data_IF_236276786642
#
_entry.id   IF_236276786642
#
_cell.length_a   1.000
_cell.length_b   1.000
_cell.length_c   1.000
_cell.angle_alpha   90.00
_cell.angle_beta   90.00
_cell.angle_gamma   90.00
#
_symmetry.space_group_name_H-M   'P 1'
#
loop_
_entity.id
_entity.type
_entity.pdbx_description
1 polymer ?
#
# COMPACT_ATOMS: atom_id res chain seq x y z
N UNK A 1 -29.73 31.15 23.65
CA UNK A 1 -29.33 30.00 23.19
C UNK A 1 -28.86 29.32 21.89
N UNK A 2 -28.01 29.46 21.75
CA UNK A 2 -27.19 28.95 20.24
C UNK A 2 -27.57 26.85 20.27
N UNK A 3 -28.27 27.05 19.04
CA UNK A 3 -28.64 25.80 18.53
C UNK A 3 -27.37 25.47 17.92
N UNK A 4 -25.93 24.84 18.90
CA UNK A 4 -25.29 24.22 18.11
C UNK A 4 -26.40 22.51 17.89
N UNK A 5 -26.80 22.54 16.27
CA UNK A 5 -26.94 21.70 15.61
C UNK A 5 -26.02 20.72 15.88
N UNK A 6 -26.01 19.03 15.63
CA UNK A 6 -25.07 18.15 15.93
C UNK A 6 -24.85 17.91 14.46
N UNK A 7 -23.12 18.39 13.98
CA UNK A 7 -22.53 18.28 12.59
C UNK A 7 -22.60 16.96 12.50
N UNK A 8 -23.11 16.40 12.01
CA UNK A 8 -23.16 14.73 11.42
C UNK A 8 -22.00 14.56 10.06
N UNK A 9 -21.30 15.58 9.49
CA UNK A 9 -20.90 15.22 8.09
C UNK A 9 -19.47 14.56 8.53
N UNK A 10 -19.62 13.58 8.81
CA UNK A 10 -18.40 12.55 9.08
C UNK A 10 -17.71 12.95 7.39
N UNK A 11 -16.42 13.16 7.91
CA UNK A 11 -15.34 13.12 6.45
C UNK A 11 -14.47 11.80 6.66
N UNK A 12 -14.89 10.84 5.25
CA UNK A 12 -14.29 9.58 5.69
C UNK A 12 -13.17 9.40 4.92
N UNK A 13 -11.79 8.79 4.54
CA UNK A 13 -10.87 9.02 3.49
C UNK A 13 -11.04 8.46 2.47
N UNK A 14 -12.19 7.49 2.38
CA UNK A 14 -12.56 7.60 0.81
C UNK A 14 -13.58 8.50 0.05
N UNK A 15 -14.27 9.84 0.93
CA UNK A 15 -15.45 10.41 0.62
C UNK A 15 -14.04 12.14 0.56
N UNK A 16 -13.27 11.75 1.16
CA UNK A 16 -11.92 12.81 0.99
C UNK A 16 -11.13 12.77 -0.40
N UNK A 17 -11.09 11.62 -0.62
CA UNK A 17 -10.25 11.09 -2.25
C UNK A 17 -11.08 10.88 -3.46
N UNK A 18 -12.19 10.81 -3.21
CA UNK A 18 -13.20 11.10 -4.32
C UNK A 18 -13.28 12.74 -4.55
N UNK A 19 -13.49 13.66 -3.07
CA UNK A 19 -14.08 14.82 -3.25
C UNK A 19 -12.54 15.58 -3.80
N UNK A 20 -10.97 14.68 -3.76
CA UNK A 20 -10.11 15.71 -4.29
C UNK A 20 -9.75 15.34 -5.48
N UNK A 21 -10.49 14.15 -6.53
CA UNK A 21 -10.59 13.64 -7.49
C UNK A 21 -11.45 14.54 -8.51
N UNK A 22 -12.36 15.00 -7.60
CA UNK A 22 -13.37 15.89 -8.34
C UNK A 22 -13.25 17.17 -9.10
N UNK A 23 -11.68 17.69 -8.29
CA UNK A 23 -11.18 18.95 -8.39
C UNK A 23 -10.30 19.15 -9.58
N UNK A 24 -9.88 17.78 -9.94
CA UNK A 24 -9.10 17.43 -11.13
C UNK A 24 -9.97 16.95 -12.39
N UNK A 25 -9.90 17.70 -13.66
CA UNK A 25 -10.77 17.54 -14.56
C UNK A 25 -10.20 16.08 -14.86
N UNK A 26 -8.78 16.48 -15.56
CA UNK A 26 -8.00 15.08 -16.26
C UNK A 26 -7.96 14.11 -15.22
N UNK A 27 -8.48 13.37 -13.95
CA UNK A 27 -8.67 12.31 -13.01
C UNK A 27 -9.38 11.48 -13.43
N UNK A 28 -8.44 10.23 -14.44
CA UNK A 28 -9.45 8.65 -14.61
C UNK A 28 -9.78 8.48 -13.18
N UNK A 29 -9.54 8.55 -12.55
CA UNK A 29 -10.31 7.70 -11.32
C UNK A 29 -9.31 6.59 -10.87
N UNK A 30 -8.01 6.00 -11.66
CA UNK A 30 -7.06 5.06 -11.25
C UNK A 30 -6.45 5.32 -9.70
N UNK A 31 -5.63 6.56 -9.44
CA UNK A 31 -5.17 6.93 -8.38
C UNK A 31 -6.38 6.53 -6.81
N UNK A 32 -7.56 7.15 -7.03
CA UNK A 32 -8.59 6.88 -6.03
C UNK A 32 -8.78 5.20 -5.66
N UNK A 33 -9.21 4.39 -7.30
CA UNK A 33 -8.84 2.70 -7.01
C UNK A 33 -7.80 2.64 -6.04
N UNK A 34 -6.97 2.99 -6.61
CA UNK A 34 -5.83 2.29 -5.85
C UNK A 34 -5.45 3.01 -4.29
N UNK A 35 -5.95 3.99 -3.71
CA UNK A 35 -5.84 4.63 -2.57
C UNK A 35 -7.32 4.05 -1.94
N UNK A 36 -8.09 3.52 -2.15
CA UNK A 36 -9.27 2.97 -1.59
C UNK A 36 -9.11 0.98 -1.48
N UNK A 37 -8.47 0.46 -2.21
CA UNK A 37 -7.56 -0.53 -2.50
C UNK A 37 -6.63 -1.06 -1.46
N UNK A 38 -5.32 0.16 -0.89
CA UNK A 38 -4.66 0.29 0.43
C UNK A 38 -4.88 0.60 1.28
N UNK A 39 -6.27 1.49 1.51
CA UNK A 39 -7.34 1.36 2.51
C UNK A 39 -7.49 -0.33 2.95
N UNK A 40 -7.85 -1.11 1.99
CA UNK A 40 -8.84 -2.05 2.54
C UNK A 40 -7.75 -2.78 2.90
N UNK A 41 -6.00 -2.98 2.67
CA UNK A 41 -5.22 -3.79 2.35
C UNK A 41 -4.74 -3.67 4.10
N UNK A 42 -4.91 -1.63 4.65
CA UNK A 42 -4.05 -1.74 5.54
C UNK A 42 -5.71 -2.09 6.66
N UNK A 43 -6.61 -2.15 6.53
CA UNK A 43 -7.56 -2.82 7.42
C UNK A 43 -7.29 -4.40 7.94
N UNK A 44 -6.88 -4.95 6.67
CA UNK A 44 -7.11 -6.36 7.05
C UNK A 44 -5.47 -6.55 8.09
N UNK A 45 -4.16 -6.16 7.35
CA UNK A 45 -3.62 -6.16 7.90
C UNK A 45 -3.28 -5.40 9.47
N UNK A 46 -4.05 -4.45 10.15
CA UNK A 46 -4.45 -3.77 11.35
C UNK A 46 -5.36 -4.94 12.14
N UNK A 47 -6.64 -5.45 11.43
CA UNK A 47 -7.10 -6.49 11.88
C UNK A 47 -6.31 -7.93 12.34
N UNK A 48 -5.47 -8.03 11.43
CA UNK A 48 -4.57 -9.39 11.87
C UNK A 48 -3.76 -9.30 12.49
N UNK A 49 -2.59 -8.03 12.82
CA UNK A 49 -1.91 -7.71 13.86
C UNK A 49 -2.83 -7.68 15.20
N UNK A 50 -3.64 -6.86 15.34
CA UNK A 50 -4.71 -7.22 16.50
C UNK A 50 -5.02 -8.64 17.03
N UNK A 51 -5.30 -9.35 15.92
CA UNK A 51 -5.66 -10.96 16.20
C UNK A 51 -4.20 -11.70 16.64
N UNK A 52 -3.27 -11.51 16.14
CA UNK A 52 -1.71 -12.10 16.28
C UNK A 52 -1.60 -12.52 17.83
N UNK A 53 -2.04 -11.64 18.70
CA UNK A 53 -1.62 -11.88 20.15
C UNK A 53 -2.70 -13.06 20.45
N UNK A 54 -3.45 -13.48 19.85
CA UNK A 54 -4.70 -14.61 20.65
C UNK A 54 -4.66 -15.98 19.61
N UNK A 55 -3.99 -15.66 18.02
CA UNK A 55 -4.14 -16.76 17.13
C UNK A 55 -2.78 -16.60 17.34
N UNK A 56 -1.79 -18.11 17.70
CA UNK A 56 -0.62 -18.09 17.74
C UNK A 56 0.06 -18.22 16.44
N UNK A 57 -0.28 -17.17 15.04
CA UNK A 57 0.37 -16.84 13.95
C UNK A 57 1.90 -16.44 13.93
N UNK A 58 2.24 -16.12 15.20
CA UNK A 58 3.99 -16.41 15.25
C UNK A 58 4.68 -17.65 15.29
N UNK A 59 3.42 -18.91 15.33
CA UNK A 59 4.53 -19.56 15.68
C UNK A 59 3.88 -21.21 14.75
N UNK A 60 4.14 -20.94 13.08
CA UNK A 60 4.67 -21.80 12.27
C UNK A 60 5.12 -21.69 11.11
N UNK A 61 6.62 -21.12 11.09
CA UNK A 61 7.66 -21.75 10.96
C UNK A 61 7.87 -22.07 9.36
N UNK A 62 8.39 -21.01 8.37
CA UNK A 62 8.80 -21.91 7.53
C UNK A 62 9.81 -21.03 6.17
N UNK A 63 9.40 -19.65 6.12
CA UNK A 63 10.33 -18.90 5.12
C UNK A 63 10.46 -17.69 5.81
N UNK A 64 12.00 -17.60 5.90
CA UNK A 64 12.71 -16.24 5.86
C UNK A 64 12.93 -15.33 4.87
N UNK A 65 12.40 -14.15 5.41
CA UNK A 65 11.96 -13.41 4.22
C UNK A 65 13.72 -12.82 3.45
N UNK A 66 14.46 -12.04 2.48
CA UNK A 66 15.07 -11.52 1.56
C UNK A 66 16.43 -10.59 2.71
N UNK A 67 15.80 -10.30 4.04
CA UNK A 67 16.30 -9.60 5.12
C UNK A 67 16.82 -10.55 6.43
N UNK A 68 16.45 -11.83 6.64
CA UNK A 68 16.51 -12.55 7.33
C UNK A 68 15.76 -12.87 9.01
N UNK A 69 14.37 -12.14 8.35
CA UNK A 69 13.26 -12.08 9.48
C UNK A 69 11.87 -13.06 9.56
N UNK A 70 11.61 -13.78 9.94
CA UNK A 70 10.12 -14.05 10.15
C UNK A 70 9.52 -14.16 9.97
N UNK A 71 8.70 -14.19 8.81
CA UNK A 71 7.16 -13.54 8.64
C UNK A 71 6.00 -14.55 8.23
N UNK A 72 4.46 -14.03 8.46
CA UNK A 72 3.62 -14.48 8.54
C UNK A 72 3.39 -15.16 6.71
N UNK A 73 2.96 -16.04 6.81
CA UNK A 73 3.09 -16.70 5.49
C UNK A 73 2.18 -15.89 4.70
N UNK A 74 3.14 -15.13 3.32
CA UNK A 74 2.17 -14.94 2.10
C UNK A 74 0.86 -14.25 2.58
N UNK A 75 0.65 -13.04 2.62
CA UNK A 75 -0.49 -12.08 2.02
C UNK A 75 -0.67 -11.78 0.60
N UNK A 76 -1.14 -13.47 0.07
CA UNK A 76 -1.33 -13.72 -1.70
C UNK A 76 -2.76 -12.87 -1.90
N UNK A 77 -3.02 -11.31 -1.36
CA UNK A 77 -3.90 -10.70 -1.39
C UNK A 77 -3.58 -9.17 -2.13
N UNK A 78 -1.74 -9.14 -2.52
CA UNK A 78 -1.92 -7.93 -3.15
C UNK A 78 -2.08 -8.32 -5.07
N UNK A 79 -2.87 -9.37 -5.37
CA UNK A 79 -3.06 -9.87 -6.69
C UNK A 79 -4.46 -9.37 -7.56
N UNK A 80 -5.30 -8.69 -6.92
CA UNK A 80 -6.67 -8.06 -6.91
C UNK A 80 -6.58 -6.32 -7.02
N UNK A 81 -5.43 -6.03 -7.43
CA UNK A 81 -5.24 -4.45 -7.52
C UNK A 81 -5.38 -4.23 -8.83
N UNK A 82 -6.56 -3.99 -9.90
CA UNK A 82 -6.56 -3.93 -11.00
C UNK A 82 -5.73 -2.42 -11.56
N UNK A 83 -5.52 -1.38 -10.78
CA UNK A 83 -4.91 -0.10 -11.18
C UNK A 83 -3.50 -0.20 -10.81
N UNK A 84 -2.86 -1.19 -10.45
CA UNK A 84 -1.39 -1.18 -10.30
C UNK A 84 -0.53 -1.81 -11.84
N UNK A 85 0.58 -1.48 -12.17
CA UNK A 85 1.41 -1.93 -13.19
C UNK A 85 2.63 -2.56 -12.27
N UNK A 86 2.74 -2.51 -10.87
CA UNK A 86 3.76 -3.05 -10.23
C UNK A 86 3.56 -3.16 -8.94
N UNK A 87 4.09 -3.85 -8.49
CA UNK A 87 3.82 -3.45 -6.81
C UNK A 87 5.67 -4.20 -6.24
N UNK A 88 6.48 -3.59 -5.36
CA UNK A 88 7.89 -3.90 -4.97
C UNK A 88 7.58 -3.76 -3.55
N UNK A 89 8.02 -4.59 -2.51
CA UNK A 89 7.57 -5.09 -1.53
C UNK A 89 8.69 -5.18 -0.65
N UNK A 90 9.29 -4.75 0.19
CA UNK A 90 10.68 -5.26 1.18
C UNK A 90 10.61 -7.15 1.18
N UNK A 91 9.89 -7.51 1.46
CA UNK A 91 9.43 -8.63 1.84
C UNK A 91 10.32 -9.61 0.43
N UNK A 92 9.88 -9.18 -1.02
CA UNK A 92 10.08 -9.77 -1.66
C UNK A 92 11.39 -9.49 -2.45
N UNK A 93 11.87 -10.33 -2.68
CA UNK A 93 13.44 -10.01 -4.31
C UNK A 93 13.02 -9.41 -5.32
N UNK A 94 11.93 -10.20 -5.85
CA UNK A 94 11.59 -9.79 -6.95
C UNK A 94 10.12 -8.99 -6.91
N UNK A 95 9.86 -8.21 -8.16
CA UNK A 95 8.35 -7.46 -8.31
C UNK A 95 7.49 -8.31 -8.31
N UNK A 96 6.53 -7.93 -8.03
CA UNK A 96 5.11 -8.62 -8.22
C UNK A 96 4.45 -7.54 -9.13
N UNK A 97 4.38 -8.53 -10.21
CA UNK A 97 3.70 -8.18 -11.72
C UNK A 97 2.26 -8.11 -11.68
N UNK A 98 1.55 -7.34 -11.96
CA UNK A 98 0.31 -7.32 -12.44
C UNK A 98 -0.33 -7.89 -13.22
N UNK A 99 -1.19 -9.02 -13.81
CA UNK A 99 -1.35 -9.37 -15.04
C UNK A 99 -1.62 -8.74 -15.95
N UNK A 100 -0.84 -8.52 -17.29
CA UNK A 100 -0.69 -6.96 -18.64
C UNK A 100 -2.27 -6.80 -18.64
N UNK A 101 -3.43 -7.81 -18.66
CA UNK A 101 -4.88 -6.74 -19.02
C UNK A 101 -5.42 -5.78 -17.66
N UNK A 102 -4.76 -5.93 -16.84
CA UNK A 102 -5.31 -5.11 -15.58
C UNK A 102 -4.01 -4.08 -15.11
N UNK A 103 -2.86 -4.00 -16.13
CA UNK A 103 -1.61 -3.15 -15.91
C UNK A 103 -2.08 -1.46 -15.85
N UNK A 104 -2.37 -1.01 -14.77
CA UNK A 104 -2.32 0.38 -14.49
C UNK A 104 -1.18 1.11 -15.01
N UNK A 105 -1.28 2.86 -14.41
CA UNK A 105 0.03 3.39 -14.50
C UNK A 105 0.77 3.67 -13.50
N UNK A 106 0.68 3.44 -12.52
CA UNK A 106 1.13 3.36 -11.10
C UNK A 106 1.71 2.31 -10.63
N UNK A 107 3.25 2.98 -10.16
CA UNK A 107 3.93 1.62 -9.35
C UNK A 107 4.13 2.26 -7.87
N UNK A 108 3.72 0.96 -7.08
CA UNK A 108 3.71 1.10 -5.58
C UNK A 108 4.99 0.14 -4.81
N UNK A 109 5.60 1.12 -4.38
CA UNK A 109 6.65 0.67 -3.53
C UNK A 109 6.07 0.77 -2.10
N UNK A 110 6.36 -0.59 -1.41
CA UNK A 110 5.51 -0.52 0.31
C UNK A 110 6.76 -1.42 0.98
N UNK A 111 6.11 -0.92 1.77
CA UNK A 111 6.48 -1.83 3.45
C UNK A 111 5.55 -2.52 3.89
N UNK A 112 5.06 -3.78 4.07
CA UNK A 112 3.84 -4.03 4.39
C UNK A 112 3.45 -3.70 6.18
N UNK A 113 5.43 -4.12 7.06
CA UNK A 113 5.30 -3.94 8.49
C UNK A 113 6.31 -3.63 8.88
N UNK A 114 6.62 -2.26 8.61
CA UNK A 114 7.49 -1.74 9.25
C UNK A 114 7.61 -1.89 10.99
N UNK A 115 8.64 -2.02 11.35
CA UNK A 115 9.02 -2.35 12.79
C UNK A 115 8.15 -3.68 13.35
N UNK A 116 8.11 -5.00 12.20
CA UNK A 116 8.27 -6.26 12.55
C UNK A 116 8.69 -6.89 13.50
N UNK A 117 10.10 -6.12 13.87
CA UNK A 117 11.26 -7.01 14.97
C UNK A 117 10.75 -6.74 16.54
N UNK A 118 9.27 -5.74 16.53
CA UNK A 118 8.77 -4.97 17.58
C UNK A 118 7.47 -5.71 18.20
N UNK A 119 6.89 -6.32 17.35
CA UNK A 119 5.58 -7.04 17.06
C UNK A 119 5.52 -8.00 18.56
N UNK A 120 6.65 -8.96 19.11
CA UNK A 120 6.75 -9.49 20.24
C UNK A 120 6.54 -8.42 21.48
N UNK A 121 6.85 -7.61 21.35
CA UNK A 121 6.94 -6.41 22.28
C UNK A 121 5.72 -5.42 22.56
N UNK A 122 5.00 -5.74 21.65
CA UNK A 122 3.60 -4.87 21.22
C UNK A 122 4.07 -3.56 20.90
N UNK A 123 4.85 -3.43 20.63
CA UNK A 123 5.06 -1.49 20.49
C UNK A 123 4.32 -1.09 19.43
N UNK A 124 4.24 0.30 18.71
CA UNK A 124 4.09 0.45 17.43
C UNK A 124 4.52 0.16 16.26
N UNK A 125 3.33 -0.40 15.33
CA UNK A 125 4.17 -0.78 14.08
C UNK A 125 3.61 -0.25 12.77
N UNK A 126 3.80 -0.38 11.66
CA UNK A 126 3.10 0.48 11.03
C UNK A 126 3.31 -0.54 9.27
N UNK A 127 2.91 0.08 8.47
CA UNK A 127 3.10 -0.04 6.91
C UNK A 127 3.22 1.30 6.53
N UNK A 128 4.40 1.07 5.73
CA UNK A 128 4.90 2.40 4.35
C UNK A 128 4.48 2.29 2.72
N UNK A 129 3.96 3.27 2.47
CA UNK A 129 3.86 3.38 1.18
C UNK A 129 3.82 4.64 0.12
N UNK A 130 5.07 4.41 -1.23
CA UNK A 130 4.64 5.47 -2.08
C UNK A 130 4.86 4.67 -3.21
N UNK A 131 3.84 6.07 -4.13
CA UNK A 131 2.73 5.74 -5.60
C UNK A 131 3.90 6.33 -6.36
N UNK A 132 4.27 6.08 -7.39
CA UNK A 132 4.83 6.76 -8.18
C UNK A 132 4.05 6.31 -9.74
N UNK A 133 4.01 7.43 -10.69
CA UNK A 133 3.58 7.02 -11.75
C UNK A 133 4.37 6.78 -12.62
N UNK A 134 4.28 5.81 -14.06
CA UNK A 134 5.07 5.71 -14.96
C UNK A 134 5.58 6.52 -15.83
N UNK A 135 7.08 6.62 -16.16
CA UNK A 135 7.72 8.10 -16.23
C UNK A 135 7.27 8.08 -18.25
N UNK A 136 6.51 8.95 -18.03
CA UNK A 136 6.17 9.45 -19.59
C UNK A 136 7.49 9.65 -20.69
N UNK A 137 8.82 10.07 -19.88
CA UNK A 137 9.98 10.43 -20.62
C UNK A 137 10.87 9.37 -20.13
N UNK A 138 10.58 8.56 -19.97
CA UNK A 138 11.33 7.07 -20.03
C UNK A 138 12.04 6.52 -21.29
N UNK A 139 13.13 6.50 -22.09
CA UNK A 139 13.41 6.25 -23.49
C UNK A 139 12.66 5.10 -23.96
N UNK A 140 12.54 4.66 -25.49
CA UNK A 140 11.71 3.89 -25.76
C UNK A 140 11.60 2.59 -25.46
N UNK A 141 12.96 2.37 -25.28
CA UNK A 141 13.57 0.84 -25.13
C UNK A 141 13.17 0.51 -24.21
N UNK A 142 12.94 1.08 -22.49
CA UNK A 142 12.28 0.73 -21.56
C UNK A 142 10.80 1.13 -21.59
N UNK A 143 10.59 1.93 -22.28
CA UNK A 143 8.77 1.43 -22.38
C UNK A 143 8.34 0.77 -22.90
N UNK A 144 8.52 -0.01 -23.95
CA UNK A 144 8.39 -1.36 -24.67
C UNK A 144 8.66 -2.72 -23.89
N UNK A 145 9.35 -2.54 -22.92
CA UNK A 145 10.13 -3.37 -22.08
C UNK A 145 9.18 -4.01 -21.69
N UNK A 146 9.08 -5.49 -20.68
CA UNK A 146 8.01 -5.59 -19.49
C UNK A 146 8.60 -5.08 -17.81
N UNK A 147 7.46 -5.14 -17.49
CA UNK A 147 7.83 -4.49 -16.12
C UNK A 147 8.84 -5.01 -15.29
N UNK A 148 9.84 -3.96 -15.53
CA UNK A 148 11.18 -4.43 -14.46
C UNK A 148 11.27 -3.41 -13.36
N UNK A 149 12.54 -3.99 -12.17
CA UNK A 149 12.52 -3.27 -11.06
C UNK A 149 13.23 -1.70 -11.33
N UNK A 150 13.87 -1.75 -12.43
CA UNK A 150 14.26 -0.31 -12.86
C UNK A 150 13.65 0.65 -13.24
N UNK A 151 12.11 0.37 -13.79
CA UNK A 151 11.28 1.35 -13.80
C UNK A 151 10.76 1.78 -11.63
N UNK A 152 11.21 1.22 -11.28
CA UNK A 152 10.54 1.62 -9.76
C UNK A 152 11.63 2.56 -9.29
N UNK A 153 13.29 1.99 -9.58
CA UNK A 153 14.09 3.08 -9.62
C UNK A 153 13.74 4.57 -9.63
N UNK A 154 12.93 5.00 -9.33
CA UNK A 154 12.82 6.52 -10.20
C UNK A 154 13.23 7.28 -8.30
N UNK A 155 13.36 8.46 -8.71
CA UNK A 155 14.27 9.94 -7.41
C UNK A 155 12.81 10.04 -6.90
N UNK A 156 12.93 10.01 -5.20
CA UNK A 156 11.45 10.30 -4.29
C UNK A 156 10.83 11.54 -4.54
N UNK A 157 11.24 12.33 -5.59
CA UNK A 157 10.46 13.70 -5.88
C UNK A 157 9.37 13.26 -7.18
N UNK A 158 9.90 12.04 -7.27
CA UNK A 158 8.57 11.74 -8.97
C UNK A 158 7.61 11.41 -8.09
N UNK A 159 7.41 10.76 -6.31
CA UNK A 159 6.67 10.45 -6.39
C UNK A 159 5.38 10.83 -6.24
N UNK A 160 3.60 10.51 -6.64
CA UNK A 160 2.59 11.17 -6.76
C UNK A 160 1.67 10.94 -5.77
N UNK A 161 2.02 10.32 -4.86
CA UNK A 161 1.48 9.77 -3.34
C UNK A 161 2.08 8.82 -2.85
N UNK A 162 2.49 9.21 -0.96
CA UNK A 162 3.16 8.34 -0.28
C UNK A 162 1.98 8.65 1.39
N UNK A 163 2.37 7.61 2.25
CA UNK A 163 2.14 7.72 3.31
C UNK A 163 2.00 6.43 4.48
N UNK A 164 1.80 6.39 5.28
CA UNK A 164 1.88 5.11 6.40
C UNK A 164 0.75 5.03 7.06
N UNK A 165 0.43 3.52 7.24
CA UNK A 165 -0.59 3.05 8.33
C UNK A 165 0.49 3.01 9.92
N UNK A 166 -0.28 3.74 10.67
CA UNK A 166 0.07 3.24 12.53
C UNK A 166 -0.64 2.21 12.88
N UNK A 167 -0.09 0.87 13.18
CA UNK A 167 -0.87 -0.12 14.15
C UNK A 167 -0.51 -0.12 15.73
N UNK A 168 -0.76 1.09 16.52
CA UNK A 168 -0.32 1.53 18.14
C UNK A 168 -1.73 1.39 18.41
N UNK A 169 -1.57 1.92 19.86
CA UNK A 169 -3.00 1.85 20.75
C UNK A 169 -4.14 3.06 20.11
N UNK A 170 -4.88 2.91 19.94
CA UNK A 170 -6.15 3.78 18.63
C UNK A 170 -7.08 3.86 20.23
N UNK A 171 -7.19 5.01 20.82
CA UNK A 171 -8.17 5.78 22.29
C UNK A 171 -9.65 5.33 21.46
#
# INVERSE_FOLDING_TARGET
MSNHALDSNCITLTRHVLAEQKKCPTATGDLTQLLNSLQTAVKVVSYAVRKAGITQLFGTVGETNVQGEEFPKKTTTSSKYTSNKMLVSEENDNIIEVETERQGKYIVCFDPLDGSSNIDCLVSIGSIFAIFKKDEDEPPSIKHEPPSIKHALQSGANVVAAGYALYGAQL
#
